data_IF_112243917869
#
_entry.id   IF_112243917869
#
_cell.length_a   1.000
_cell.length_b   1.000
_cell.length_c   1.000
_cell.angle_alpha   90.00
_cell.angle_beta   90.00
_cell.angle_gamma   90.00
#
_symmetry.space_group_name_H-M   'P 1'
#
loop_
_entity.id
_entity.type
_entity.pdbx_description
1 polymer ?
#
# COMPACT_ATOMS: atom_id res chain seq x y z
N UNK A 1 -1.33 4.18 -11.52
CA UNK A 1 -1.24 5.19 -10.28
C UNK A 1 0.03 4.90 -10.69
N UNK A 2 1.13 5.77 -11.45
CA UNK A 2 2.61 5.89 -10.76
C UNK A 2 2.99 7.64 -10.75
N UNK A 3 2.28 8.30 -11.09
CA UNK A 3 2.45 9.59 -10.47
C UNK A 3 2.45 9.83 -8.85
N UNK A 4 2.25 9.32 -7.93
CA UNK A 4 1.89 9.20 -6.80
C UNK A 4 3.65 9.02 -6.57
N UNK A 5 3.96 7.61 -6.21
CA UNK A 5 5.50 7.25 -6.08
C UNK A 5 6.85 8.58 -6.30
N UNK A 6 6.36 9.19 -7.66
CA UNK A 6 7.57 9.95 -7.81
C UNK A 6 7.66 11.29 -7.13
N UNK A 7 6.21 11.20 -6.54
CA UNK A 7 5.96 12.65 -5.35
C UNK A 7 6.07 12.82 -4.40
N UNK A 8 6.29 11.45 -3.84
CA UNK A 8 6.62 11.44 -2.16
C UNK A 8 4.88 11.38 -1.36
N UNK A 9 3.62 11.42 -2.35
CA UNK A 9 2.70 11.43 -1.42
C UNK A 9 1.35 9.67 -1.89
N UNK A 10 0.68 9.55 -1.01
CA UNK A 10 0.01 8.62 -0.95
C UNK A 10 -1.55 9.48 -1.50
N UNK A 11 -2.15 8.76 -2.44
CA UNK A 11 -3.44 9.78 -2.61
C UNK A 11 -4.42 8.10 -3.33
N UNK A 12 -5.10 8.02 -1.75
CA UNK A 12 -5.90 6.80 -1.86
C UNK A 12 -7.19 7.04 -2.29
N UNK A 13 -7.51 6.28 -3.06
CA UNK A 13 -8.98 6.14 -3.75
C UNK A 13 -9.66 7.22 -4.29
N UNK A 14 -9.98 7.22 -5.27
CA UNK A 14 -11.13 8.44 -5.71
C UNK A 14 -11.52 9.83 -5.11
N UNK A 15 -10.17 9.63 -3.71
CA UNK A 15 -10.63 11.00 -3.29
C UNK A 15 -11.41 10.85 -2.01
N UNK A 16 -12.06 9.44 -1.42
CA UNK A 16 -12.35 9.13 -0.57
C UNK A 16 -11.64 9.54 1.04
N UNK A 17 -12.14 10.40 1.90
CA UNK A 17 -11.94 10.80 3.05
C UNK A 17 -11.52 9.82 3.86
N UNK A 18 -12.69 8.54 3.36
CA UNK A 18 -12.65 7.51 4.42
C UNK A 18 -11.07 6.46 5.06
N UNK A 19 -10.34 6.73 3.21
CA UNK A 19 -9.30 5.61 3.27
C UNK A 19 -7.85 6.61 3.83
N UNK A 20 -7.80 7.77 3.80
CA UNK A 20 -6.99 8.40 4.41
C UNK A 20 -6.79 8.73 6.08
N UNK A 21 -8.35 8.92 6.44
CA UNK A 21 -8.61 9.69 7.79
C UNK A 21 -8.00 8.38 8.72
N UNK A 22 -7.67 7.30 8.55
CA UNK A 22 -7.03 6.16 9.81
C UNK A 22 -5.60 6.62 9.65
N UNK A 23 -4.73 6.84 8.79
CA UNK A 23 -3.78 6.95 8.97
C UNK A 23 -3.22 7.97 9.93
N UNK A 24 -1.98 7.76 10.52
CA UNK A 24 -1.30 8.79 11.43
C UNK A 24 0.54 8.47 11.30
N UNK A 25 1.30 9.39 11.51
CA UNK A 25 2.54 9.50 11.23
C UNK A 25 2.94 8.33 12.13
N UNK A 26 3.75 7.20 11.28
CA UNK A 26 4.49 6.12 11.54
C UNK A 26 3.53 5.32 11.06
N UNK A 27 2.35 5.28 10.27
CA UNK A 27 1.74 3.95 9.47
C UNK A 27 2.48 3.81 8.64
N UNK A 28 2.60 2.01 8.51
CA UNK A 28 3.39 1.77 6.68
C UNK A 28 2.10 1.58 5.80
N UNK A 29 2.06 2.10 4.70
CA UNK A 29 1.30 1.77 3.64
C UNK A 29 1.73 1.01 2.18
N UNK A 30 1.48 -0.19 1.47
CA UNK A 30 1.66 -1.15 0.81
C UNK A 30 0.59 -0.92 -0.03
N UNK A 31 1.24 -1.09 -1.51
CA UNK A 31 0.10 -0.81 -2.79
C UNK A 31 0.45 -2.01 -3.17
N UNK A 32 -0.76 -2.89 -3.14
CA UNK A 32 -1.11 -4.01 -4.41
C UNK A 32 -1.60 -4.03 -5.35
N UNK A 33 -0.76 -3.95 -6.25
CA UNK A 33 -1.38 -3.93 -8.12
C UNK A 33 -1.89 -5.45 -8.11
N UNK A 34 -3.17 -5.57 -8.89
CA UNK A 34 -3.78 -6.71 -9.29
C UNK A 34 -3.27 -7.06 -10.72
N UNK A 35 -3.63 -6.66 -11.13
CA UNK A 35 -3.16 -5.93 -13.00
C UNK A 35 -2.40 -4.67 -13.21
N UNK A 36 -1.36 -5.00 -14.28
CA UNK A 36 -0.59 -3.90 -14.75
C UNK A 36 -1.63 -2.54 -15.11
N UNK A 37 -2.59 -2.70 -15.07
CA UNK A 37 -3.11 -1.72 -15.90
C UNK A 37 -5.10 -1.00 -15.25
N UNK A 38 -5.47 -0.10 -15.59
CA UNK A 38 -7.12 0.28 -15.70
C UNK A 38 -7.95 -1.03 -16.02
N UNK A 39 -8.23 -1.76 -15.90
CA UNK A 39 -9.32 -2.83 -16.70
C UNK A 39 -8.51 -3.46 -17.68
N UNK A 40 -7.49 -3.05 -18.10
CA UNK A 40 -6.61 -4.38 -19.35
C UNK A 40 -5.29 -4.57 -19.40
N UNK A 41 -4.28 -5.69 -18.99
CA UNK A 41 -3.57 -5.75 -18.34
C UNK A 41 -3.04 -7.28 -17.78
N UNK A 42 -1.74 -8.16 -17.98
CA UNK A 42 -1.43 -9.13 -17.55
C UNK A 42 -2.00 -8.67 -15.98
N UNK A 43 -2.20 -10.19 -15.38
CA UNK A 43 -2.30 -10.02 -13.49
C UNK A 43 -0.96 -10.22 -12.89
N UNK A 44 -0.77 -8.83 -12.11
CA UNK A 44 0.46 -8.72 -11.83
C UNK A 44 0.26 -9.35 -10.60
N UNK A 45 -0.70 -9.30 -9.47
CA UNK A 45 -0.86 -9.92 -8.10
C UNK A 45 0.51 -9.82 -7.51
N UNK A 46 0.85 -8.22 -7.43
CA UNK A 46 2.02 -7.89 -6.52
C UNK A 46 1.52 -6.86 -5.80
N UNK A 47 2.65 -7.22 -5.03
CA UNK A 47 3.04 -5.33 -3.80
C UNK A 47 4.11 -4.89 -4.96
N UNK A 48 3.84 -3.61 -5.23
CA UNK A 48 4.41 -2.67 -5.83
C UNK A 48 5.35 -1.59 -5.63
N UNK A 49 5.05 -1.04 -4.21
CA UNK A 49 5.54 -0.05 -3.48
C UNK A 49 4.72 0.09 -1.97
N UNK A 50 6.44 0.15 -0.72
CA UNK A 50 5.97 0.06 0.82
C UNK A 50 6.31 1.36 0.90
N UNK A 51 5.97 2.03 1.86
CA UNK A 51 6.30 3.43 2.84
C UNK A 51 5.81 3.63 3.91
N UNK A 52 6.10 4.47 4.65
CA UNK A 52 6.33 4.91 5.81
C UNK A 52 5.92 6.22 5.69
N UNK A 53 4.32 6.32 6.71
CA UNK A 53 3.35 7.75 6.59
C UNK A 53 4.27 8.74 7.40
N UNK A 54 4.72 10.10 6.33
CA UNK A 54 5.48 10.84 7.88
C UNK A 54 4.90 12.39 8.18
N UNK A 55 3.74 12.43 7.47
CA UNK A 55 2.70 13.18 7.66
C UNK A 55 1.74 13.01 8.79
N UNK A 56 1.76 14.16 9.97
CA UNK A 56 1.30 13.78 10.92
C UNK A 56 -0.23 13.43 11.03
N UNK A 57 -0.87 14.55 9.87
CA UNK A 57 -1.93 14.35 9.32
C UNK A 57 -2.75 14.44 8.11
N UNK A 58 -4.04 13.77 7.37
CA UNK A 58 -3.77 13.59 6.09
C UNK A 58 -4.34 14.97 5.86
N UNK A 59 -4.03 15.89 4.99
CA UNK A 59 -4.45 16.92 4.07
C UNK A 59 -5.03 17.10 3.27
N UNK A 60 -5.98 17.61 2.95
CA UNK A 60 -7.01 18.00 1.86
C UNK A 60 -5.90 18.75 0.77
N UNK A 61 -5.86 18.83 -0.40
CA UNK A 61 -5.33 19.29 -1.76
C UNK A 61 -6.89 19.87 -2.49
N UNK A 62 -6.59 21.51 -3.12
CA UNK A 62 -7.53 21.79 -3.87
C UNK A 62 -7.09 21.50 -5.40
N UNK A 63 -7.58 20.52 -5.93
CA UNK A 63 -7.77 20.51 -7.50
C UNK A 63 -8.78 20.44 -8.10
N UNK A 64 -9.01 21.41 -9.11
CA UNK A 64 -9.80 22.05 -9.46
C UNK A 64 -11.38 21.67 -9.10
N UNK A 65 -12.40 22.42 -9.64
CA UNK A 65 -13.61 22.69 -9.11
C UNK A 65 -14.56 20.99 -8.68
N UNK A 66 -14.75 20.84 -7.62
CA UNK A 66 -15.35 19.72 -6.43
C UNK A 66 -14.31 18.72 -6.73
N UNK A 67 -13.03 18.78 -6.78
CA UNK A 67 -12.01 17.19 -6.66
C UNK A 67 -11.07 17.89 -5.16
N UNK A 68 -11.24 17.52 -4.13
CA UNK A 68 -10.46 17.87 -2.86
C UNK A 68 -9.82 16.34 -2.51
N UNK A 69 -8.83 15.44 -2.51
CA UNK A 69 -8.60 14.42 -2.52
C UNK A 69 -7.64 14.82 -1.31
N UNK A 70 -7.80 13.66 -0.36
CA UNK A 70 -6.80 13.52 1.13
C UNK A 70 -5.60 13.13 0.26
N UNK A 71 -4.73 13.90 1.25
CA UNK A 71 -3.21 13.36 1.10
C UNK A 71 -2.66 13.23 1.88
N UNK A 72 -1.49 11.94 2.18
CA UNK A 72 -0.79 12.01 3.13
C UNK A 72 0.97 12.27 2.34
N UNK A 73 2.01 12.58 3.22
CA UNK A 73 3.20 12.18 2.46
C UNK A 73 4.16 11.40 3.02
N UNK A 74 4.44 10.40 2.27
CA UNK A 74 5.23 8.74 2.42
C UNK A 74 6.40 8.55 2.37
N UNK A 75 6.95 8.50 2.88
CA UNK A 75 8.43 8.62 2.43
C UNK A 75 8.58 6.84 2.18
N UNK A 76 8.63 6.40 0.62
CA UNK A 76 8.78 5.02 0.17
C UNK A 76 10.04 4.80 0.39
N UNK A 77 9.98 3.44 0.65
CA UNK A 77 11.64 2.78 0.23
C UNK A 77 11.73 2.69 -1.40
N UNK A 78 12.74 3.02 -2.07
CA UNK A 78 12.92 3.55 -3.17
C UNK A 78 13.89 2.03 -3.59
N UNK A 79 14.50 1.31 -3.08
CA UNK A 79 14.98 0.02 -2.53
C UNK A 79 14.18 -1.05 -3.15
N UNK A 80 12.42 -0.63 -2.74
CA UNK A 80 11.90 -1.64 -2.64
C UNK A 80 11.42 -2.35 -3.88
N UNK A 81 11.09 -3.76 -4.62
CA UNK A 81 11.13 -4.70 -5.59
C UNK A 81 9.46 -5.07 -5.76
N UNK A 82 8.91 -5.09 -6.79
CA UNK A 82 7.93 -5.91 -6.67
C UNK A 82 8.21 -7.36 -6.26
N UNK A 83 7.27 -7.52 -5.41
CA UNK A 83 6.77 -9.05 -4.62
C UNK A 83 5.82 -9.62 -5.18
N UNK A 84 5.25 -10.56 -6.05
CA UNK A 84 4.38 -11.53 -6.23
C UNK A 84 3.90 -11.77 -4.89
N UNK A 85 2.39 -11.54 -4.68
CA UNK A 85 1.57 -12.60 -3.64
C UNK A 85 1.42 -13.72 -3.45
N UNK A 86 1.68 -14.64 -4.67
CA UNK A 86 1.57 -16.17 -4.73
C UNK A 86 2.06 -16.69 -3.67
N UNK A 87 3.83 -16.25 -3.67
CA UNK A 87 4.45 -17.21 -2.70
C UNK A 87 4.50 -17.24 -0.90
N UNK A 88 3.57 -15.70 -0.97
CA UNK A 88 3.26 -15.23 1.06
C UNK A 88 1.97 -15.73 0.93
N UNK A 89 1.13 -15.94 0.03
CA UNK A 89 -0.16 -16.71 0.52
C UNK A 89 -0.59 -17.31 1.52
N UNK A 90 0.35 -18.43 1.58
CA UNK A 90 0.14 -19.29 3.01
C UNK A 90 0.65 -18.63 4.19
N UNK A 91 1.77 -17.51 4.09
CA UNK A 91 2.38 -17.02 4.92
C UNK A 91 1.66 -15.76 5.71
N UNK A 92 0.93 -15.12 4.57
CA UNK A 92 0.19 -13.35 4.92
C UNK A 92 -1.16 -14.35 6.16
N UNK A 93 -1.12 -13.75 7.11
CA UNK A 93 -2.41 -13.91 7.46
C UNK A 93 -3.78 -13.38 7.08
N UNK A 94 -3.09 -12.54 6.67
CA UNK A 94 -4.65 -11.54 5.74
C UNK A 94 -5.14 -12.83 4.18
N UNK A 95 -4.22 -14.04 3.95
CA UNK A 95 -4.31 -14.35 3.26
C UNK A 95 -4.42 -16.21 3.17
N UNK A 96 -3.82 -16.78 4.34
CA UNK A 96 -3.71 -17.92 4.61
C UNK A 96 -4.93 -18.38 5.13
N UNK A 97 -5.90 -17.79 5.65
CA UNK A 97 -7.38 -18.36 5.94
C UNK A 97 -8.21 -18.51 4.90
N UNK A 98 -7.96 -17.89 3.44
CA UNK A 98 -8.99 -18.06 2.67
C UNK A 98 -8.24 -18.70 1.80
N UNK A 99 -7.59 -19.46 1.85
CA UNK A 99 -6.93 -20.39 0.48
C UNK A 99 -6.94 -19.93 -1.08
N UNK A 100 -7.98 -20.60 -1.70
CA UNK A 100 -8.23 -20.65 -3.17
C UNK A 100 -9.17 -19.08 -3.12
N UNK A 101 -9.94 -18.60 -2.32
CA UNK A 101 -10.49 -17.78 -2.44
C UNK A 101 -9.75 -16.09 -1.57
N UNK A 102 -8.35 -16.12 -1.76
CA UNK A 102 -7.55 -15.09 -1.08
C UNK A 102 -8.08 -13.86 -2.11
N UNK A 103 -8.21 -13.83 -3.68
CA UNK A 103 -8.39 -12.90 -4.13
C UNK A 103 -9.41 -12.14 -3.33
N UNK A 104 -10.79 -12.79 -2.59
CA UNK A 104 -11.71 -11.92 -2.36
C UNK A 104 -11.53 -10.50 -1.23
N UNK A 105 -9.96 -11.09 -0.24
CA UNK A 105 -9.44 -10.11 0.61
C UNK A 105 -8.94 -9.08 0.14
N UNK A 106 -7.82 -8.94 -1.10
CA UNK A 106 -7.42 -8.04 -1.89
C UNK A 106 -8.40 -6.99 -2.91
N UNK A 107 -9.72 -7.74 -3.51
CA UNK A 107 -10.58 -6.51 -3.58
C UNK A 107 -11.18 -5.52 -3.01
N UNK A 108 -10.77 -5.35 -2.22
CA UNK A 108 -11.06 -4.22 -1.10
C UNK A 108 -10.37 -2.74 -1.60
N UNK A 109 -11.55 -1.68 -1.15
CA UNK A 109 -9.91 -0.44 -1.40
C UNK A 109 -9.11 -0.14 -0.47
N UNK A 110 -9.05 -0.85 0.64
CA UNK A 110 -8.00 -1.08 1.44
C UNK A 110 -8.24 -2.18 2.44
N UNK A 111 -7.47 -2.10 3.19
CA UNK A 111 -7.36 -3.33 4.37
C UNK A 111 -6.06 -3.07 5.35
N UNK A 112 -6.70 -3.35 6.42
CA UNK A 112 -5.39 -2.87 7.54
C UNK A 112 -4.85 -4.29 7.75
N UNK A 113 -3.53 -4.28 7.57
CA UNK A 113 -2.36 -5.29 7.85
C UNK A 113 -2.21 -5.55 9.35
N UNK A 114 -1.23 -6.42 9.46
CA UNK A 114 -0.52 -6.57 11.21
C UNK A 114 0.67 -6.38 10.09
N UNK A 115 1.74 -6.03 11.59
CA UNK A 115 2.76 -5.86 11.60
C UNK A 115 3.59 -6.78 10.84
N UNK A 116 3.26 -8.06 11.36
CA UNK A 116 3.65 -9.30 11.38
C UNK A 116 3.66 -9.83 9.58
N UNK A 117 2.50 -9.36 9.20
CA UNK A 117 2.00 -9.30 7.27
C UNK A 117 2.91 -8.23 6.48
N UNK A 118 2.84 -6.92 7.46
CA UNK A 118 4.09 -5.99 6.75
C UNK A 118 5.13 -6.45 6.65
N UNK A 119 5.59 -6.76 7.74
CA UNK A 119 6.86 -7.23 7.57
C UNK A 119 7.46 -8.40 6.80
N UNK A 120 6.78 -8.92 6.34
CA UNK A 120 7.00 -10.41 5.74
C UNK A 120 6.80 -9.87 4.13
N UNK A 121 6.06 -8.70 4.16
CA UNK A 121 5.45 -8.12 2.55
C UNK A 121 7.36 -7.24 2.55
N UNK A 122 7.69 -6.91 3.63
CA UNK A 122 8.71 -5.84 3.47
C UNK A 122 9.94 -6.92 3.32
N UNK A 123 10.09 -8.05 3.55
CA UNK A 123 10.87 -8.82 3.11
C UNK A 123 10.97 -10.05 2.12
N UNK A 124 10.02 -10.02 1.54
CA UNK A 124 9.74 -10.27 0.06
C UNK A 124 10.16 -8.86 -1.30
N UNK A 125 9.72 -8.05 -0.69
CA UNK A 125 10.15 -6.75 -1.34
C UNK A 125 11.75 -6.18 -1.13
N UNK A 126 12.20 -7.41 -0.73
CA UNK A 126 13.51 -6.81 -0.18
C UNK A 126 14.28 -5.71 0.31
N UNK A 127 13.03 -5.26 1.42
CA UNK A 127 13.44 -3.86 2.66
C UNK A 127 13.04 -4.22 4.01
N UNK A 128 13.72 -5.56 4.06
CA UNK A 128 13.20 -5.70 5.36
C UNK A 128 14.32 -4.86 6.84
N UNK A 129 14.91 -4.54 6.12
CA UNK A 129 16.34 -3.83 7.06
C UNK A 129 15.69 -2.36 7.21
N UNK A 130 15.56 -1.56 6.07
CA UNK A 130 14.85 -0.67 6.39
C UNK A 130 13.40 -0.24 6.83
N UNK A 131 12.87 -1.42 6.87
CA UNK A 131 11.74 -1.26 7.28
C UNK A 131 11.85 -0.90 9.23
N UNK A 132 13.12 -2.45 9.35
CA UNK A 132 13.13 -2.57 11.16
C UNK A 132 13.81 -1.78 11.54
N UNK A 133 14.84 -0.76 10.83
CA UNK A 133 15.57 -0.01 10.91
C UNK A 133 14.79 1.59 11.25
N UNK A 134 13.18 1.37 10.90
CA UNK A 134 12.58 2.75 11.18
C UNK A 134 12.36 2.30 12.36
N UNK A 135 11.70 1.24 12.97
CA UNK A 135 11.00 0.78 14.18
C UNK A 135 11.69 1.36 15.84
N UNK A 136 11.29 2.17 16.49
CA UNK A 136 12.21 3.29 17.50
C UNK A 136 12.27 2.02 18.84
#
# INVERSE_FOLDING_TARGET
FIAGVLSGFAQLGHGKHIAVKSLRKGDWIVYYSPREGMGDGSAVQAFTTIGRVVSETPYRVEQAMDFNPYRVDVDYLKDATPAPIKPLLDELRLTRDYGVNWGIVVRGPKRRLELEDMRRIADAMGVLAAFDDCEP
#
